data_IF_596217277889
#
_entry.id   IF_596217277889
#
_cell.length_a   1.000
_cell.length_b   1.000
_cell.length_c   1.000
_cell.angle_alpha   90.00
_cell.angle_beta   90.00
_cell.angle_gamma   90.00
#
_symmetry.space_group_name_H-M   'P 1'
#
loop_
_entity.id
_entity.type
_entity.pdbx_description
1 polymer ?
#
# COMPACT_ATOMS: atom_id res chain seq x y z
N UNK A 1 -26.02 -7.56 -0.04
CA UNK A 1 -25.70 -6.40 0.52
C UNK A 1 -25.09 -6.42 1.71
N UNK A 2 -23.97 -5.79 2.35
CA UNK A 2 -23.44 -6.24 3.32
C UNK A 2 -23.60 -4.25 3.93
N UNK A 3 -24.69 -4.29 4.74
CA UNK A 3 -24.94 -3.53 5.62
C UNK A 3 -24.27 -2.84 7.07
N UNK A 4 -23.23 -2.85 6.70
CA UNK A 4 -22.33 -3.04 7.50
C UNK A 4 -21.36 -1.46 7.57
N UNK A 5 -21.46 -0.77 9.31
CA UNK A 5 -21.55 0.13 9.61
C UNK A 5 -19.91 0.98 9.24
N UNK A 6 -19.20 -0.14 9.60
CA UNK A 6 -17.60 -0.18 9.05
C UNK A 6 -17.64 0.64 7.60
N UNK A 7 -18.42 -0.17 6.51
CA UNK A 7 -18.55 -0.27 5.42
C UNK A 7 -18.92 1.36 4.75
N UNK A 8 -19.92 1.77 5.29
CA UNK A 8 -20.76 3.23 5.16
C UNK A 8 -19.47 4.32 5.87
N UNK A 9 -18.90 3.80 6.61
CA UNK A 9 -17.85 4.57 7.35
C UNK A 9 -16.78 4.85 6.37
N UNK A 10 -16.27 3.76 5.73
CA UNK A 10 -15.13 3.80 4.56
C UNK A 10 -15.55 4.57 3.91
N UNK A 11 -16.50 4.45 2.98
CA UNK A 11 -17.20 4.87 1.56
C UNK A 11 -17.40 6.96 1.92
N UNK A 12 -17.77 7.12 3.07
CA UNK A 12 -17.73 8.69 3.58
C UNK A 12 -16.29 9.24 3.17
N UNK A 13 -15.32 8.29 4.00
CA UNK A 13 -14.43 8.55 4.64
C UNK A 13 -13.57 9.08 2.92
N UNK A 14 -13.48 7.81 1.96
CA UNK A 14 -13.32 8.17 0.62
C UNK A 14 -13.69 8.99 -0.14
N UNK A 15 -15.00 9.56 -0.41
CA UNK A 15 -15.77 10.16 -0.87
C UNK A 15 -15.26 11.83 -0.23
N UNK A 16 -14.78 11.93 0.96
CA UNK A 16 -14.68 13.64 1.48
C UNK A 16 -13.03 13.57 1.12
N UNK A 17 -12.54 12.63 1.25
CA UNK A 17 -10.88 12.44 0.59
C UNK A 17 -10.79 12.98 -0.61
N UNK A 18 -11.29 12.33 -1.52
CA UNK A 18 -11.50 12.20 -3.16
C UNK A 18 -11.72 13.78 -3.30
N UNK A 19 -13.31 14.16 -2.57
CA UNK A 19 -13.34 15.38 -3.04
C UNK A 19 -12.51 17.26 -2.86
N UNK A 20 -11.96 16.74 -1.17
CA UNK A 20 -11.28 17.48 -0.56
C UNK A 20 -9.70 17.70 -1.57
N UNK A 21 -9.61 16.35 -2.28
CA UNK A 21 -7.81 16.49 -2.82
C UNK A 21 -8.36 17.07 -4.45
N UNK A 22 -9.41 16.91 -4.87
CA UNK A 22 -9.98 17.31 -5.87
C UNK A 22 -9.43 18.79 -6.21
N UNK A 23 -10.25 19.67 -4.61
CA UNK A 23 -10.89 21.06 -4.20
C UNK A 23 -9.23 21.36 -4.64
N UNK A 24 -8.30 20.73 -4.26
CA UNK A 24 -6.67 20.97 -4.14
C UNK A 24 -6.35 20.69 -5.26
N UNK A 25 -6.37 20.32 -6.41
CA UNK A 25 -5.86 19.83 -7.44
C UNK A 25 -6.23 21.12 -8.61
N UNK A 26 -7.29 21.52 -8.24
CA UNK A 26 -8.14 22.70 -9.44
C UNK A 26 -7.41 24.10 -9.01
N UNK A 27 -6.83 24.28 -7.86
CA UNK A 27 -6.41 25.39 -7.11
C UNK A 27 -4.84 25.45 -7.99
N UNK A 28 -4.20 24.28 -8.08
CA UNK A 28 -3.29 24.29 -9.06
C UNK A 28 -2.98 24.35 -10.33
N UNK A 29 -4.02 24.24 -11.37
CA UNK A 29 -4.54 24.24 -12.64
C UNK A 29 -4.05 25.29 -13.33
N UNK A 30 -2.88 26.12 -12.64
CA UNK A 30 -1.89 26.95 -13.41
C UNK A 30 -0.86 26.39 -14.37
N UNK A 31 -0.39 25.36 -13.68
CA UNK A 31 0.25 24.27 -14.31
C UNK A 31 0.43 22.75 -14.01
N UNK A 32 -0.53 21.88 -15.49
CA UNK A 32 -0.72 20.81 -15.50
C UNK A 32 0.34 19.51 -15.77
N UNK A 33 1.55 19.91 -15.55
CA UNK A 33 2.21 18.87 -15.41
C UNK A 33 2.84 18.23 -14.07
N UNK A 34 3.17 17.23 -13.48
CA UNK A 34 3.65 16.54 -12.19
C UNK A 34 5.12 16.98 -12.49
N UNK A 35 5.65 17.46 -11.63
CA UNK A 35 6.71 18.21 -11.55
C UNK A 35 7.57 17.39 -10.67
N UNK A 36 7.34 16.55 -10.02
CA UNK A 36 8.49 15.88 -9.29
C UNK A 36 7.77 13.92 -9.24
N UNK A 37 8.63 13.71 -8.92
CA UNK A 37 8.94 11.97 -8.83
C UNK A 37 7.24 11.29 -7.70
N UNK A 38 6.75 10.16 -8.27
CA UNK A 38 5.99 9.55 -7.25
C UNK A 38 6.95 7.74 -6.75
N UNK A 39 7.52 7.46 -6.10
CA UNK A 39 8.21 6.46 -5.87
C UNK A 39 7.66 5.78 -4.72
N UNK A 40 7.37 4.51 -4.98
CA UNK A 40 6.71 3.62 -4.18
C UNK A 40 8.35 2.54 -3.65
N UNK A 41 8.34 2.22 -2.28
CA UNK A 41 8.90 1.37 -1.55
C UNK A 41 8.23 0.04 -1.28
N UNK A 42 8.71 -1.03 -1.84
CA UNK A 42 7.78 -2.44 -1.88
C UNK A 42 8.74 -3.57 -1.31
N UNK A 43 8.38 -4.87 -0.07
CA UNK A 43 9.27 -5.47 0.29
C UNK A 43 8.78 -5.72 1.70
N UNK A 44 9.10 -7.14 2.37
CA UNK A 44 8.49 -8.14 3.14
C UNK A 44 8.76 -6.93 4.40
N UNK A 45 8.41 -7.18 5.87
CA UNK A 45 8.67 -6.08 6.89
C UNK A 45 9.82 -6.94 7.77
N UNK A 46 10.88 -6.04 8.61
CA UNK A 46 12.24 -6.07 8.40
C UNK A 46 13.21 -6.21 7.42
N UNK A 47 12.94 -5.95 6.19
CA UNK A 47 13.55 -5.30 4.93
C UNK A 47 14.35 -3.84 4.57
N UNK A 48 13.79 -3.01 6.10
CA UNK A 48 14.62 -1.88 5.62
C UNK A 48 13.96 -0.75 5.29
N UNK A 49 12.74 -0.72 4.64
CA UNK A 49 12.00 0.08 4.25
C UNK A 49 11.95 1.69 5.19
N UNK A 50 11.25 1.50 6.01
CA UNK A 50 11.36 2.59 7.44
C UNK A 50 12.99 2.83 7.26
N UNK A 51 14.21 2.57 7.16
CA UNK A 51 15.21 3.49 7.21
C UNK A 51 15.78 3.93 6.29
N UNK A 52 15.47 3.07 4.54
CA UNK A 52 15.49 3.76 4.17
C UNK A 52 14.66 4.72 2.70
N UNK A 53 13.18 4.78 3.40
CA UNK A 53 12.35 6.12 3.23
C UNK A 53 12.92 6.97 4.04
N UNK A 54 13.41 7.03 5.54
CA UNK A 54 13.94 8.20 5.91
C UNK A 54 14.88 8.95 5.51
N UNK A 55 15.68 8.05 5.15
CA UNK A 55 16.97 8.61 4.35
C UNK A 55 17.30 9.20 3.37
N UNK A 56 16.17 8.52 1.87
CA UNK A 56 15.78 8.88 0.85
C UNK A 56 15.24 10.32 1.00
N UNK A 57 13.80 10.01 1.44
CA UNK A 57 13.11 12.07 1.99
C UNK A 57 14.05 12.60 2.53
N UNK A 58 15.10 12.63 3.39
CA UNK A 58 15.72 14.07 3.73
C UNK A 58 16.78 14.17 3.02
N UNK A 59 16.91 12.99 1.77
CA UNK A 59 18.33 13.47 0.77
C UNK A 59 17.42 14.28 -1.04
N UNK A 60 16.04 13.69 -0.36
CA UNK A 60 15.15 14.34 -2.12
C UNK A 60 13.97 15.20 -1.35
N UNK A 61 14.41 15.64 -0.20
CA UNK A 61 13.18 16.85 0.75
C UNK A 61 11.55 15.96 0.71
N UNK A 62 11.44 14.97 0.30
CA UNK A 62 10.43 14.25 -0.48
C UNK A 62 9.50 14.32 1.18
N UNK A 63 8.22 14.24 0.17
CA UNK A 63 7.28 13.98 1.21
C UNK A 63 6.98 12.15 1.46
N UNK A 64 6.78 12.06 2.88
CA UNK A 64 6.68 10.55 2.86
C UNK A 64 5.29 10.18 3.50
N UNK A 65 4.93 9.20 2.70
CA UNK A 65 3.32 8.92 2.85
C UNK A 65 3.14 7.26 2.70
N UNK A 66 2.59 6.48 3.71
CA UNK A 66 1.35 4.86 3.80
C UNK A 66 0.61 4.86 3.35
N UNK A 67 0.20 3.53 2.83
CA UNK A 67 -0.37 3.13 2.92
C UNK A 67 -1.23 2.03 3.60
N UNK A 68 -2.39 1.64 4.54
CA UNK A 68 -3.27 2.56 4.36
C UNK A 68 -3.15 4.39 4.77
N UNK A 69 -4.22 5.04 3.94
CA UNK A 69 -3.64 6.58 4.57
C UNK A 69 -4.47 6.81 6.12
N UNK A 70 -3.73 7.56 7.15
CA UNK A 70 -3.88 7.46 8.51
C UNK A 70 -5.62 8.16 8.77
N UNK A 71 -6.80 8.71 7.77
CA UNK A 71 -7.78 8.68 8.11
C UNK A 71 -8.42 7.30 8.16
N UNK A 72 -7.64 6.32 7.46
CA UNK A 72 -7.77 4.64 7.37
C UNK A 72 -7.70 3.90 8.42
N UNK A 73 -7.05 4.34 9.32
CA UNK A 73 -6.08 3.46 10.14
C UNK A 73 -7.42 2.95 11.72
N UNK A 74 -8.09 3.60 11.98
CA UNK A 74 -9.19 3.48 12.77
C UNK A 74 -10.27 2.57 12.54
N UNK A 75 -10.18 2.73 10.97
CA UNK A 75 -11.08 0.43 10.22
C UNK A 75 -10.36 -0.35 10.15
N UNK A 76 -8.96 -0.24 10.18
CA UNK A 76 -8.00 -1.11 10.07
C UNK A 76 -8.00 -2.77 10.48
N UNK A 77 -8.26 -2.18 11.72
CA UNK A 77 -8.42 -3.88 12.94
C UNK A 77 -9.87 -4.19 12.58
N UNK A 78 -10.81 -3.74 12.17
CA UNK A 78 -12.19 -4.19 11.66
C UNK A 78 -12.28 -4.98 10.50
N UNK A 79 -11.64 -4.35 9.48
CA UNK A 79 -11.72 -4.92 7.79
C UNK A 79 -10.58 -6.36 7.82
N UNK A 80 -9.33 -6.07 8.40
CA UNK A 80 -8.86 -7.44 8.56
C UNK A 80 -9.30 -8.56 9.62
N UNK A 81 -10.64 -8.02 9.98
CA UNK A 81 -11.16 -9.66 10.72
C UNK A 81 -12.37 -10.17 9.78
N UNK A 82 -13.03 -9.38 8.55
CA UNK A 82 -13.28 -9.42 7.44
C UNK A 82 -13.20 -10.42 6.64
N UNK A 83 -14.08 -10.94 5.79
CA UNK A 83 -13.72 -11.98 4.66
C UNK A 83 -13.17 -11.13 3.22
N UNK A 84 -12.20 -12.11 2.86
CA UNK A 84 -11.43 -11.50 2.17
C UNK A 84 -11.72 -10.28 0.99
N UNK A 85 -12.63 -10.54 0.08
CA UNK A 85 -13.69 -9.42 -0.72
C UNK A 85 -13.44 -7.84 -0.03
N UNK A 86 -13.94 -8.04 1.53
CA UNK A 86 -14.31 -6.33 2.05
C UNK A 86 -12.91 -6.37 2.82
N UNK A 87 -11.62 -6.91 2.93
CA UNK A 87 -10.55 -6.79 3.07
C UNK A 87 -9.80 -6.18 2.00
N UNK A 88 -9.61 -6.41 0.97
CA UNK A 88 -9.04 -6.21 -0.35
C UNK A 88 -9.77 -4.79 -0.94
N UNK A 89 -11.20 -4.88 -0.70
CA UNK A 89 -11.89 -3.47 -0.64
C UNK A 89 -11.44 -2.28 -0.10
N UNK A 90 -10.69 -2.54 1.31
CA UNK A 90 -10.71 -1.65 2.23
C UNK A 90 -9.25 -1.17 1.87
N UNK A 91 -8.04 -1.92 1.82
CA UNK A 91 -6.78 -1.59 1.27
C UNK A 91 -6.67 -1.07 -0.25
N UNK A 92 -7.27 -1.89 -1.47
CA UNK A 92 -7.62 -0.78 -2.69
C UNK A 92 -8.36 0.81 -2.27
N UNK A 93 -9.42 1.01 -1.75
CA UNK A 93 -9.80 2.35 -1.39
C UNK A 93 -8.80 3.12 -0.94
N UNK A 94 -7.73 2.71 0.30
CA UNK A 94 -6.88 2.85 0.79
C UNK A 94 -6.10 3.23 -0.31
N UNK A 95 -5.37 3.01 -1.38
CA UNK A 95 -4.58 3.04 -2.50
C UNK A 95 -5.45 4.38 -3.29
N UNK A 96 -6.24 4.73 -3.43
CA UNK A 96 -7.10 5.20 -4.53
C UNK A 96 -7.03 6.76 -3.78
N UNK A 97 -7.37 6.94 -2.26
CA UNK A 97 -7.54 7.83 -1.03
C UNK A 97 -6.11 8.51 -1.30
N UNK A 98 -4.47 7.57 -1.07
CA UNK A 98 -3.61 7.62 -1.51
C UNK A 98 -3.10 8.80 -2.48
N UNK A 99 -3.51 8.26 -3.62
CA UNK A 99 -3.29 8.13 -4.84
C UNK A 99 -3.88 9.80 -5.26
N UNK A 100 -4.86 10.17 -5.02
CA UNK A 100 -5.42 11.23 -5.45
C UNK A 100 -4.25 12.59 -4.10
N UNK A 101 -3.48 12.20 -3.06
CA UNK A 101 -3.31 12.95 -2.32
C UNK A 101 -1.85 12.75 -3.03
N UNK A 102 -1.41 12.06 -3.61
CA UNK A 102 0.02 11.78 -4.00
C UNK A 102 -0.06 12.58 -5.27
N UNK A 103 -1.09 12.87 -6.12
CA UNK A 103 -1.13 13.47 -7.22
C UNK A 103 -0.65 15.05 -7.17
N UNK A 104 -1.85 15.75 -5.92
CA UNK A 104 -1.66 16.92 -5.70
C UNK A 104 0.16 17.12 -5.41
N UNK A 105 0.47 16.04 -4.12
CA UNK A 105 2.05 17.01 -3.73
C UNK A 105 2.94 16.34 -4.75
N UNK A 106 2.52 16.02 -6.05
CA UNK A 106 3.65 15.64 -6.92
C UNK A 106 3.91 16.73 -7.79
N UNK A 107 2.98 17.76 -7.76
CA UNK A 107 3.20 19.34 -8.68
C UNK A 107 4.15 19.95 -7.27
N UNK A 108 4.72 20.01 -6.40
CA UNK A 108 5.41 20.50 -5.58
C UNK A 108 6.89 19.89 -4.50
N UNK A 109 6.17 18.77 -4.35
CA UNK A 109 7.42 17.58 -3.55
C UNK A 109 7.14 16.08 -4.29
N UNK A 110 8.93 15.50 -4.61
CA UNK A 110 9.07 14.06 -4.58
C UNK A 110 7.94 13.80 -3.41
N UNK A 111 7.43 12.04 -4.28
CA UNK A 111 6.39 11.46 -2.70
C UNK A 111 7.09 10.55 -3.04
N UNK A 112 7.41 9.34 -1.60
CA UNK A 112 7.99 8.41 -1.50
C UNK A 112 6.99 7.79 -0.75
N UNK A 113 6.22 6.49 -0.97
CA UNK A 113 5.20 5.66 -0.34
C UNK A 113 5.77 4.54 0.24
N UNK A 114 5.53 4.16 1.71
CA UNK A 114 6.02 2.89 2.17
C UNK A 114 4.64 1.70 1.69
N UNK A 115 4.80 1.16 0.79
CA UNK A 115 3.53 0.30 -0.26
C UNK A 115 2.88 1.01 -0.73
N UNK A 116 2.40 0.21 -1.55
CA UNK A 116 0.95 0.92 -2.48
C UNK A 116 0.39 -0.32 -3.69
N UNK A 117 -0.29 -0.56 -4.12
CA UNK A 117 -1.09 -1.43 -4.91
C UNK A 117 -0.07 -2.59 -5.28
N UNK A 118 0.49 -2.54 -5.48
CA UNK A 118 1.88 -3.72 -5.55
C UNK A 118 1.74 -4.97 -4.01
N UNK A 119 1.26 -3.81 -2.81
CA UNK A 119 1.51 -4.89 -1.71
C UNK A 119 0.02 -5.56 -1.72
N UNK A 120 -0.66 -4.97 -2.60
CA UNK A 120 -2.48 -5.31 -2.35
C UNK A 120 -2.95 -6.38 -3.43
N UNK A 121 -2.14 -6.44 -4.69
CA UNK A 121 -2.16 -7.37 -5.69
C UNK A 121 -1.25 -8.65 -5.11
N UNK A 122 -0.20 -8.55 -4.41
CA UNK A 122 0.37 -9.81 -3.98
C UNK A 122 -0.06 -10.35 -2.77
N UNK A 123 -0.63 -9.73 -1.60
CA UNK A 123 -1.55 -10.20 -0.97
C UNK A 123 -3.16 -11.16 -1.23
N UNK A 124 -3.79 -10.43 -2.40
CA UNK A 124 -4.47 -11.01 -3.09
C UNK A 124 -4.37 -12.25 -3.85
N UNK A 125 -3.50 -12.18 -4.44
CA UNK A 125 -2.41 -13.54 -5.17
C UNK A 125 -2.63 -14.61 -3.83
N UNK A 126 -1.52 -14.52 -3.05
CA UNK A 126 -1.42 -15.00 -1.84
C UNK A 126 -2.58 -15.76 -1.44
N UNK A 127 -3.45 -14.85 -0.85
CA UNK A 127 -5.13 -15.73 -1.04
C UNK A 127 -5.59 -16.04 -1.73
N UNK A 128 -5.49 -16.19 -2.60
CA UNK A 128 -5.96 -17.42 -3.52
C UNK A 128 -5.67 -18.12 -3.68
N UNK A 129 -4.15 -18.28 -4.02
CA UNK A 129 -3.27 -19.82 -4.35
C UNK A 129 -3.02 -19.95 -3.06
N UNK A 130 -3.43 -19.90 -1.47
CA UNK A 130 -3.46 -20.71 -0.57
C UNK A 130 -2.31 -21.79 -0.36
N UNK A 131 -2.93 -22.76 -0.33
CA UNK A 131 -2.10 -23.66 -0.38
C UNK A 131 -1.55 -24.63 -1.15
N UNK A 132 -2.18 -24.05 -2.39
CA UNK A 132 -1.76 -24.84 -3.99
C UNK A 132 -0.27 -24.53 -4.25
N UNK A 133 -0.17 -22.90 -3.57
CA UNK A 133 1.43 -22.23 -4.18
C UNK A 133 1.39 -22.15 -5.36
N UNK A 134 0.03 -22.55 -6.37
CA UNK A 134 0.16 -22.23 -7.69
C UNK A 134 -0.07 -20.65 -8.07
N UNK A 135 0.85 -19.84 -8.85
CA UNK A 135 0.85 -18.74 -8.93
C UNK A 135 -0.52 -19.01 -10.38
N UNK A 136 -1.23 -17.71 -10.33
CA UNK A 136 -1.52 -17.33 -11.70
C UNK A 136 -0.85 -17.50 -13.03
N UNK A 137 -1.62 -18.02 -14.06
CA UNK A 137 -0.61 -18.00 -14.90
C UNK A 137 0.11 -16.36 -15.54
N UNK A 138 0.99 -16.11 -16.26
CA UNK A 138 1.24 -14.88 -17.07
C UNK A 138 0.02 -14.36 -17.96
N UNK A 139 -0.09 -13.60 -17.57
CA UNK A 139 -1.06 -12.21 -18.57
C UNK A 139 -2.61 -12.45 -17.46
N UNK A 140 -2.59 -13.49 -16.78
CA UNK A 140 -3.38 -13.18 -15.77
C UNK A 140 -4.14 -12.02 -15.39
N UNK A 141 -5.61 -11.17 -15.35
CA UNK A 141 -6.00 -10.04 -15.06
C UNK A 141 -5.22 -9.58 -13.56
N UNK A 142 -5.06 -9.81 -12.90
CA UNK A 142 -4.84 -9.46 -11.56
C UNK A 142 -3.30 -9.14 -11.41
N UNK A 143 -2.28 -9.24 -12.30
CA UNK A 143 -1.02 -8.84 -12.14
C UNK A 143 -1.50 -7.55 -13.21
N UNK A 144 -2.34 -6.98 -13.51
CA UNK A 144 -2.63 -5.94 -14.23
C UNK A 144 -2.89 -4.61 -13.22
N UNK A 145 -2.43 -3.88 -13.48
CA UNK A 145 -2.31 -2.29 -13.14
C UNK A 145 -3.61 -1.43 -13.20
N UNK A 146 -4.44 -1.31 -12.38
CA UNK A 146 -5.99 -0.73 -12.08
C UNK A 146 -5.67 0.47 -13.42
N UNK A 147 -6.79 0.59 -14.50
CA UNK A 147 -6.31 1.55 -15.39
C UNK A 147 -6.53 3.07 -14.61
N UNK A 148 -7.20 3.13 -13.76
CA UNK A 148 -7.73 4.61 -13.37
C UNK A 148 -6.83 4.76 -11.78
N UNK A 149 -6.07 4.07 -11.60
CA UNK A 149 -5.00 4.04 -10.23
C UNK A 149 -3.36 4.56 -11.16
N UNK A 150 -3.48 6.13 -10.20
CA UNK A 150 -1.99 6.64 -10.51
C UNK A 150 -0.91 5.60 -10.37
N UNK A 151 -0.18 5.72 -11.07
CA UNK A 151 0.90 4.68 -11.56
C UNK A 151 2.49 5.50 -10.73
N UNK A 152 3.21 5.26 -10.36
CA UNK A 152 4.51 5.59 -9.57
C UNK A 152 5.17 5.47 -10.68
N UNK A 153 6.33 6.32 -10.81
CA UNK A 153 7.64 6.76 -11.38
C UNK A 153 8.63 5.52 -11.69
N UNK A 154 8.64 5.12 -10.41
CA UNK A 154 9.47 4.08 -9.75
C UNK A 154 9.23 3.42 -8.96
N UNK A 155 9.56 2.18 -8.67
CA UNK A 155 9.49 1.02 -7.59
C UNK A 155 10.82 0.79 -7.43
N UNK A 156 10.87 0.52 -5.90
CA UNK A 156 12.12 -0.07 -5.57
C UNK A 156 11.85 -1.48 -4.58
N UNK A 157 11.95 -2.19 -5.09
CA UNK A 157 11.89 -3.37 -4.24
C UNK A 157 13.03 -3.92 -3.17
N UNK A 158 12.57 -3.90 -2.13
CA UNK A 158 13.62 -4.43 -0.96
C UNK A 158 13.48 -5.91 -0.28
N UNK A 159 14.68 -6.49 -1.29
CA UNK A 159 14.64 -7.95 -0.77
C UNK A 159 15.64 -8.03 0.51
N UNK A 160 15.77 -9.14 1.11
CA UNK A 160 16.86 -9.21 2.21
C UNK A 160 16.25 -10.91 2.55
N UNK A 161 17.66 -11.86 2.93
CA UNK A 161 17.53 -13.15 3.55
C UNK A 161 17.10 -13.20 4.96
N UNK A 162 16.42 -13.92 4.67
CA UNK A 162 14.58 -14.61 5.38
C UNK A 162 15.64 -14.85 6.99
N UNK A 163 17.05 -14.84 7.55
CA UNK A 163 17.55 -14.54 8.46
C UNK A 163 17.73 -13.40 9.08
N UNK A 164 18.55 -12.26 8.20
CA UNK A 164 18.12 -10.92 8.26
C UNK A 164 16.86 -10.02 9.11
N UNK A 165 15.74 -11.05 8.08
CA UNK A 165 14.39 -10.29 8.13
C UNK A 165 14.04 -10.37 9.37
N UNK A 166 14.19 -11.72 9.92
CA UNK A 166 13.64 -12.20 11.49
C UNK A 166 14.10 -11.90 12.70
N UNK A 167 15.92 -11.44 12.25
CA UNK A 167 16.25 -11.31 13.56
C UNK A 167 16.04 -9.39 13.95
N UNK A 168 16.17 -8.62 12.79
CA UNK A 168 15.54 -7.45 12.52
C UNK A 168 14.14 -7.26 13.02
N UNK A 169 12.94 -7.84 12.77
CA UNK A 169 12.08 -7.85 13.20
C UNK A 169 11.58 -8.24 14.50
N UNK A 170 12.06 -9.29 14.68
CA UNK A 170 11.96 -10.02 16.41
C UNK A 170 12.81 -8.41 17.33
N UNK A 171 13.29 -7.72 16.61
CA UNK A 171 14.07 -6.99 17.55
C UNK A 171 13.52 -5.50 17.95
N UNK A 172 12.46 -5.51 17.11
CA UNK A 172 11.08 -4.48 17.17
C UNK A 172 10.21 -5.04 18.13
N UNK A 173 9.90 -4.43 18.96
CA UNK A 173 8.41 -4.44 19.67
C UNK A 173 7.25 -3.96 19.18
N UNK A 174 7.04 -4.29 17.59
CA UNK A 174 6.29 -4.36 17.04
C UNK A 174 5.49 -5.44 16.88
N UNK A 175 3.75 -4.67 17.09
CA UNK A 175 2.44 -5.87 17.15
C UNK A 175 2.37 -6.42 15.82
N UNK A 176 2.95 -7.73 15.57
CA UNK A 176 2.88 -8.65 14.64
C UNK A 176 1.66 -8.49 13.80
N UNK A 177 1.17 -8.34 12.89
CA UNK A 177 0.08 -8.30 11.92
C UNK A 177 -0.35 -10.03 11.46
N UNK A 178 -2.04 -10.19 11.77
CA UNK A 178 -2.15 -12.05 11.26
C UNK A 178 -1.43 -12.43 10.26
N UNK A 179 -1.11 -11.41 9.04
CA UNK A 179 -0.71 -11.43 7.99
C UNK A 179 0.70 -12.05 8.45
N UNK A 180 1.68 -10.92 9.02
CA UNK A 180 2.78 -11.28 9.42
C UNK A 180 3.07 -12.53 9.72
N UNK A 181 1.94 -12.85 10.77
CA UNK A 181 2.40 -14.03 11.16
C UNK A 181 1.96 -15.70 10.32
N UNK A 182 1.40 -15.46 9.55
CA UNK A 182 0.90 -16.29 8.66
C UNK A 182 2.38 -16.18 7.52
N UNK A 183 2.91 -15.15 7.76
CA UNK A 183 3.73 -15.15 6.69
C UNK A 183 5.29 -15.77 7.39
N UNK A 184 5.25 -15.82 9.22
CA UNK A 184 6.20 -16.28 9.61
C UNK A 184 5.85 -17.87 9.76
N UNK A 185 4.35 -18.15 10.12
CA UNK A 185 4.29 -19.67 9.71
C UNK A 185 4.87 -20.71 8.64
N UNK A 186 5.01 -20.10 7.86
CA UNK A 186 4.38 -21.03 6.44
C UNK A 186 5.76 -20.13 5.39
N UNK A 187 6.84 -21.03 5.75
CA UNK A 187 8.45 -21.21 4.94
C UNK A 187 7.71 -21.64 3.52
N UNK A 188 7.06 -22.78 3.03
CA UNK A 188 6.35 -22.50 1.80
C UNK A 188 6.03 -21.67 0.59
N UNK A 189 5.70 -20.16 1.36
CA UNK A 189 4.63 -19.24 0.56
C UNK A 189 6.19 -18.17 0.30
N UNK A 190 7.54 -18.91 0.59
CA UNK A 190 8.83 -17.76 0.64
C UNK A 190 9.75 -18.43 -0.17
N UNK A 191 9.63 -19.66 -0.63
CA UNK A 191 10.91 -20.17 -0.91
C UNK A 191 10.88 -20.26 -2.78
N UNK A 192 10.16 -19.86 -3.75
CA UNK A 192 10.55 -19.48 -5.15
C UNK A 192 10.86 -18.27 -5.44
#
# INVERSE_FOLDING_TARGET
HYNLSEVQELISIYEAQIEKNKSKLNLTASEDVKKHPFIVLEGLDGSGKTTLSKKLSSKLNAKKMSTPPSCLLTLREKFDTHPIALRRAYYALGNYIAAAEIEYLCHHTPVIVDRFWHSTAAYTIASEVGESMVLPPEGDPIYNWPIDLLRPDMVVFLSVGEYNRVARHTGRNTTNTPEERTLQDNSAFRNK
#
